data_IF_849893939809
#
_entry.id   IF_849893939809
#
_cell.length_a   1.000
_cell.length_b   1.000
_cell.length_c   1.000
_cell.angle_alpha   90.00
_cell.angle_beta   90.00
_cell.angle_gamma   90.00
#
_symmetry.space_group_name_H-M   'P 1'
#
loop_
_entity.id
_entity.type
_entity.pdbx_description
1 polymer ?
#
# COMPACT_ATOMS: atom_id res chain seq x y z
N UNK A 1 16.77 17.48 -11.28
CA UNK A 1 14.98 17.33 -10.39
C UNK A 1 15.68 15.65 -10.21
N UNK A 2 15.66 14.81 -11.27
CA UNK A 2 15.70 13.54 -11.21
C UNK A 2 16.86 13.01 -10.25
N UNK A 3 17.46 13.71 -9.82
CA UNK A 3 18.19 12.71 -8.40
C UNK A 3 17.64 13.34 -7.07
N UNK A 4 16.43 14.43 -7.37
CA UNK A 4 15.50 14.77 -6.15
C UNK A 4 14.84 13.29 -5.85
N UNK A 5 14.02 13.46 -6.72
CA UNK A 5 13.08 12.17 -6.85
C UNK A 5 13.38 10.83 -6.06
N UNK A 6 14.56 10.70 -7.25
CA UNK A 6 15.25 9.38 -6.77
C UNK A 6 16.44 9.05 -5.06
N UNK A 7 16.46 10.60 -4.45
CA UNK A 7 16.59 10.34 -3.35
C UNK A 7 15.71 10.34 -2.40
N UNK A 8 14.18 11.00 -2.85
CA UNK A 8 13.21 10.71 -2.15
C UNK A 8 12.66 8.74 -2.10
N UNK A 9 12.62 8.45 -3.27
CA UNK A 9 12.56 6.72 -3.35
C UNK A 9 13.68 5.90 -2.55
N UNK A 10 14.76 6.37 -2.25
CA UNK A 10 16.03 5.56 -1.76
C UNK A 10 15.54 5.74 0.00
N UNK A 11 14.83 7.33 0.57
CA UNK A 11 14.71 7.44 1.40
C UNK A 11 13.56 6.77 1.66
N UNK A 12 12.50 6.34 0.97
CA UNK A 12 11.45 5.81 1.53
C UNK A 12 11.66 4.25 1.52
N UNK A 13 12.14 3.37 0.22
CA UNK A 13 12.46 2.46 -0.41
C UNK A 13 13.56 1.32 1.41
N UNK A 14 14.48 2.33 2.22
CA UNK A 14 15.10 2.33 2.79
C UNK A 14 14.28 2.57 4.59
N UNK A 15 13.38 2.84 4.16
CA UNK A 15 12.19 2.92 5.74
C UNK A 15 12.33 4.18 6.39
N UNK A 16 13.05 4.96 5.87
CA UNK A 16 12.66 6.61 6.15
C UNK A 16 11.89 7.31 5.19
N UNK A 17 10.17 7.35 5.88
CA UNK A 17 9.49 8.16 5.45
C UNK A 17 9.57 9.56 5.67
N UNK A 18 10.18 9.80 6.70
CA UNK A 18 10.36 11.48 7.22
C UNK A 18 11.75 12.12 6.19
N UNK A 19 12.33 11.13 5.89
CA UNK A 19 13.53 11.43 4.71
C UNK A 19 13.26 11.72 3.49
N UNK A 20 12.17 11.05 3.44
CA UNK A 20 11.86 11.12 1.72
C UNK A 20 10.31 11.99 1.54
N UNK A 21 9.57 12.47 2.35
CA UNK A 21 8.99 13.60 2.08
C UNK A 21 9.10 14.96 1.84
N UNK A 22 10.44 15.33 2.50
CA UNK A 22 11.07 16.59 1.95
C UNK A 22 11.37 16.78 0.67
N UNK A 23 12.07 15.48 0.04
CA UNK A 23 12.18 15.45 -0.86
C UNK A 23 11.54 15.30 -2.28
N UNK A 24 10.39 14.57 -2.11
CA UNK A 24 9.52 14.45 -3.40
C UNK A 24 8.57 15.94 -3.39
N UNK A 25 8.37 16.74 -1.95
CA UNK A 25 7.73 17.88 -2.35
C UNK A 25 8.51 18.78 -2.51
N UNK A 26 10.01 18.62 -2.71
CA UNK A 26 10.57 19.70 -3.85
C UNK A 26 10.83 19.33 -4.98
N UNK A 27 10.10 18.11 -5.92
CA UNK A 27 10.10 17.50 -6.84
C UNK A 27 8.60 17.87 -7.49
N UNK A 28 7.69 18.04 -6.24
CA UNK A 28 5.91 17.81 -6.97
C UNK A 28 5.96 18.68 -8.32
N UNK A 29 6.70 19.65 -8.59
CA UNK A 29 6.47 21.19 -9.17
C UNK A 29 7.10 20.69 -10.40
N UNK A 30 7.66 19.56 -10.53
CA UNK A 30 8.64 18.92 -11.92
C UNK A 30 7.75 18.52 -12.78
N UNK A 31 7.55 19.01 -14.13
CA UNK A 31 6.97 18.60 -14.84
C UNK A 31 6.76 17.20 -15.82
N UNK A 32 8.21 16.26 -15.23
CA UNK A 32 7.81 14.86 -15.73
C UNK A 32 7.52 13.94 -13.99
N UNK A 33 8.07 14.35 -13.32
CA UNK A 33 8.69 13.60 -11.99
C UNK A 33 7.21 14.21 -10.65
N UNK A 34 6.73 15.31 -10.95
CA UNK A 34 6.11 15.95 -10.53
C UNK A 34 4.69 15.45 -9.96
N UNK A 35 4.01 14.20 -10.78
CA UNK A 35 2.26 13.88 -10.17
C UNK A 35 3.26 12.35 -9.68
N UNK A 36 4.35 12.00 -10.00
CA UNK A 36 5.20 10.82 -9.51
C UNK A 36 5.66 10.90 -7.74
N UNK A 37 6.01 12.26 -7.82
CA UNK A 37 6.21 12.23 -6.40
C UNK A 37 4.89 12.92 -5.80
N UNK A 38 4.04 13.46 -6.41
CA UNK A 38 2.64 13.63 -5.44
C UNK A 38 1.84 12.01 -4.94
N UNK A 39 1.92 11.42 -5.70
CA UNK A 39 1.75 9.92 -5.59
C UNK A 39 2.83 9.12 -4.28
N UNK A 40 3.53 9.13 -4.71
CA UNK A 40 4.32 8.83 -3.41
C UNK A 40 4.61 9.65 -1.97
N UNK A 41 3.68 10.62 -2.06
CA UNK A 41 4.06 11.30 -0.94
C UNK A 41 2.56 11.12 -0.31
N UNK A 42 1.38 10.92 -0.93
CA UNK A 42 0.51 10.61 -0.64
C UNK A 42 -0.06 8.59 0.06
N UNK A 43 0.87 7.92 -0.57
CA UNK A 43 1.16 6.50 -0.52
C UNK A 43 1.97 6.54 0.83
N UNK A 44 3.12 7.36 1.07
CA UNK A 44 3.73 7.47 2.53
C UNK A 44 2.93 7.63 3.27
N UNK A 45 1.80 9.17 3.69
CA UNK A 45 0.98 9.30 4.84
C UNK A 45 -0.05 8.50 4.45
N UNK A 46 -0.46 7.17 3.56
CA UNK A 46 -1.12 5.94 3.82
C UNK A 46 -0.69 4.97 4.79
N UNK A 47 0.36 4.88 3.88
CA UNK A 47 1.24 3.51 5.14
C UNK A 47 1.49 3.98 6.61
N UNK A 48 2.23 5.23 6.68
CA UNK A 48 2.54 5.86 8.01
C UNK A 48 1.09 6.91 8.64
N UNK A 49 0.37 6.77 9.07
CA UNK A 49 -0.71 7.47 9.47
C UNK A 49 -0.16 7.98 10.54
N UNK A 50 0.54 7.65 11.53
CA UNK A 50 1.08 8.53 12.88
C UNK A 50 2.37 9.43 12.62
N UNK A 51 3.18 9.33 11.27
CA UNK A 51 3.53 10.35 10.48
C UNK A 51 3.21 11.32 10.13
N UNK A 52 2.41 12.53 10.49
CA UNK A 52 1.58 13.82 9.99
C UNK A 52 2.77 14.10 9.15
N UNK A 53 2.35 14.00 7.55
CA UNK A 53 3.18 14.10 6.57
C UNK A 53 3.26 16.06 6.84
N UNK A 54 3.24 16.82 7.97
CA UNK A 54 2.87 18.13 8.21
C UNK A 54 4.19 18.50 8.67
N UNK A 55 5.02 19.41 8.67
CA UNK A 55 6.42 19.60 10.00
C UNK A 55 5.69 20.76 10.86
N UNK A 56 4.34 20.40 11.51
CA UNK A 56 3.53 20.50 12.66
C UNK A 56 3.28 19.65 13.51
N UNK A 57 4.07 19.57 14.38
CA UNK A 57 3.32 18.85 15.48
C UNK A 57 1.71 18.82 15.92
N UNK A 58 1.19 18.11 14.95
CA UNK A 58 -0.59 18.25 15.78
C UNK A 58 -0.77 16.73 15.40
N UNK A 59 -0.85 15.59 16.41
CA UNK A 59 -1.42 14.42 15.95
C UNK A 59 -2.55 14.15 15.69
N UNK A 60 -2.57 12.96 15.25
CA UNK A 60 -3.88 11.83 14.86
C UNK A 60 -4.42 11.97 13.32
N UNK A 61 -4.63 13.20 12.80
CA UNK A 61 -5.36 13.35 11.64
C UNK A 61 -4.66 14.21 10.44
N UNK A 62 -3.23 14.54 10.84
CA UNK A 62 -2.38 15.17 10.05
C UNK A 62 -2.37 14.67 8.95
N UNK A 63 -2.08 13.54 8.30
CA UNK A 63 -1.36 12.48 7.48
C UNK A 63 -2.82 12.26 6.65
N UNK A 64 -3.79 11.85 6.49
CA UNK A 64 -5.13 11.98 6.08
C UNK A 64 -5.31 13.22 5.34
N UNK A 65 -5.51 14.17 6.13
CA UNK A 65 -6.00 15.80 5.93
C UNK A 65 -4.35 16.34 4.60
N UNK A 66 -3.22 16.13 4.60
CA UNK A 66 -1.99 16.05 3.86
C UNK A 66 -2.25 15.48 3.00
N UNK A 67 -2.67 13.86 2.78
CA UNK A 67 -3.27 13.16 1.81
C UNK A 67 -4.20 13.31 0.47
N UNK A 68 -5.24 13.76 1.79
CA UNK A 68 -6.71 14.98 0.38
C UNK A 68 -5.55 16.22 0.19
N UNK A 69 -5.01 17.08 0.57
CA UNK A 69 -4.51 17.82 -0.28
C UNK A 69 -4.15 17.67 -1.24
N UNK A 70 -2.87 16.69 -0.87
CA UNK A 70 -2.08 15.98 -2.10
C UNK A 70 -2.57 15.76 -3.50
N UNK A 71 -4.02 15.06 -3.43
CA UNK A 71 -4.62 14.54 -4.34
C UNK A 71 -5.17 15.90 -4.80
N UNK A 72 -5.72 16.45 -4.54
CA UNK A 72 -6.35 17.86 -4.74
C UNK A 72 -5.34 19.15 -5.56
N UNK A 73 -3.74 18.53 -5.60
CA UNK A 73 -2.63 19.20 -6.11
C UNK A 73 -2.12 18.36 -7.23
N UNK A 74 -2.62 17.07 -7.27
CA UNK A 74 -2.44 16.12 -8.76
C UNK A 74 -3.27 16.71 -9.71
N UNK A 75 -2.35 16.71 -11.09
CA UNK A 75 -3.08 16.86 -12.59
C UNK A 75 -2.98 16.06 -13.08
N UNK A 76 -3.70 14.59 -13.03
CA UNK A 76 -3.36 13.81 -14.10
C UNK A 76 -3.13 14.15 -15.18
N UNK A 77 -2.27 13.93 -16.63
CA UNK A 77 -2.42 14.72 -18.09
C UNK A 77 -2.60 13.35 -18.65
N UNK A 78 -2.61 11.97 -18.24
CA UNK A 78 -3.25 11.02 -19.13
C UNK A 78 -4.44 9.66 -18.42
N UNK A 79 -4.83 8.97 -19.12
CA UNK A 79 -5.73 8.20 -18.87
C UNK A 79 -5.40 7.24 -17.28
N UNK A 80 -4.15 6.62 -18.01
CA UNK A 80 -3.78 5.90 -16.88
C UNK A 80 -3.07 6.79 -15.54
N UNK A 81 -2.90 7.26 -15.36
CA UNK A 81 -2.68 9.09 -14.02
C UNK A 81 -4.09 9.13 -13.61
N UNK A 82 -4.94 8.97 -14.71
CA UNK A 82 -6.19 9.54 -13.87
C UNK A 82 -6.92 8.26 -13.07
N UNK A 83 -6.55 7.02 -13.64
CA UNK A 83 -7.41 5.79 -12.79
C UNK A 83 -5.93 5.64 -11.51
N UNK A 84 -4.79 5.58 -11.31
CA UNK A 84 -3.97 5.89 -10.54
C UNK A 84 -4.43 7.06 -9.78
N UNK A 85 -4.83 8.28 -10.14
CA UNK A 85 -5.02 9.07 -8.83
C UNK A 85 -7.04 8.47 -8.32
N UNK A 86 -7.59 8.12 -9.08
CA UNK A 86 -8.98 7.61 -8.72
C UNK A 86 -8.22 6.28 -7.69
N UNK A 87 -7.56 5.92 -8.24
CA UNK A 87 -7.61 4.60 -6.75
C UNK A 87 -6.65 5.11 -5.86
N UNK A 88 -5.62 5.76 -5.88
CA UNK A 88 -5.11 6.79 -4.48
C UNK A 88 -6.54 7.50 -3.62
N UNK A 89 -7.55 7.94 -4.26
CA UNK A 89 -8.32 8.55 -3.71
C UNK A 89 -8.97 7.38 -2.80
N UNK A 90 -9.36 6.42 -3.46
CA UNK A 90 -10.37 5.45 -2.77
C UNK A 90 -9.66 4.67 -1.53
N UNK A 91 -8.06 4.29 -1.94
CA UNK A 91 -7.21 4.17 -0.60
C UNK A 91 -7.63 5.27 0.77
N UNK A 92 -7.48 6.24 0.30
CA UNK A 92 -7.81 8.06 1.19
C UNK A 92 -8.74 7.48 2.12
N UNK A 93 -9.90 7.21 0.90
CA UNK A 93 -11.62 6.77 1.33
C UNK A 93 -11.61 5.90 2.55
N UNK A 94 -10.65 5.03 2.33
CA UNK A 94 -10.76 3.90 3.09
C UNK A 94 -9.99 4.45 4.82
N UNK A 95 -9.69 5.09 4.75
CA UNK A 95 -8.82 5.03 5.93
C UNK A 95 -9.33 6.44 6.57
N UNK A 96 -10.61 7.27 5.72
CA UNK A 96 -10.75 7.90 6.34
C UNK A 96 -12.02 7.91 7.80
N UNK A 97 -11.82 6.34 8.33
CA UNK A 97 -12.60 6.13 9.18
C UNK A 97 -14.13 6.43 9.42
N UNK A 98 -14.76 7.65 8.07
CA UNK A 98 -16.41 7.67 7.85
C UNK A 98 -16.97 6.75 7.34
N UNK A 99 -18.10 6.19 7.87
CA UNK A 99 -18.86 5.06 7.21
C UNK A 99 -19.05 4.97 5.88
N UNK A 100 -20.05 6.03 5.50
CA UNK A 100 -20.09 6.40 4.34
C UNK A 100 -19.14 6.18 3.28
N UNK A 101 -18.21 7.14 3.16
CA UNK A 101 -16.91 7.05 2.66
C UNK A 101 -16.24 5.68 2.31
N UNK A 102 -15.71 5.07 3.46
CA UNK A 102 -15.76 3.45 3.46
C UNK A 102 -16.53 2.82 2.92
N UNK A 103 -17.61 2.81 2.36
CA UNK A 103 -19.07 2.28 1.68
C UNK A 103 -18.95 2.46 0.27
N UNK A 104 -18.44 3.97 -0.01
CA UNK A 104 -18.22 4.49 -1.44
C UNK A 104 -16.74 3.76 -2.19
N UNK A 105 -15.71 3.65 -1.00
CA UNK A 105 -14.45 2.92 -1.44
C UNK A 105 -15.08 1.74 -1.51
N UNK A 106 -15.68 0.73 -1.22
CA UNK A 106 -15.54 -0.30 -1.42
C UNK A 106 -16.74 -0.68 -2.53
N UNK A 107 -17.37 0.33 -2.87
CA UNK A 107 -18.15 0.11 -4.26
C UNK A 107 -16.90 0.55 -5.37
N UNK A 108 -16.21 1.31 -5.23
CA UNK A 108 -15.66 2.11 -6.56
C UNK A 108 -14.90 1.25 -6.42
N UNK A 109 -13.45 0.25 -5.36
CA UNK A 109 -12.78 -0.52 -5.60
C UNK A 109 -12.97 -1.59 -6.34
N UNK A 110 -14.84 -2.39 -6.64
CA UNK A 110 -15.28 -3.39 -6.57
C UNK A 110 -15.56 -2.82 -8.64
N UNK A 111 -15.69 -1.60 -8.75
CA UNK A 111 -15.81 -1.49 -10.34
C UNK A 111 -13.79 -1.15 -10.93
N UNK A 112 -13.45 -0.65 -9.94
CA UNK A 112 -11.76 -0.60 -10.56
C UNK A 112 -11.09 -1.93 -10.83
N UNK A 113 -11.68 -2.74 -9.79
CA UNK A 113 -10.95 -4.27 -10.03
C UNK A 113 -11.20 -4.83 -11.52
N UNK A 114 -12.15 -4.21 -12.16
CA UNK A 114 -12.84 -4.81 -13.44
C UNK A 114 -11.86 -4.21 -14.86
N UNK A 115 -11.17 -2.99 -14.24
CA UNK A 115 -10.25 -2.52 -15.38
C UNK A 115 -8.52 -3.13 -15.34
N UNK A 116 -7.99 -3.68 -16.30
CA UNK A 116 -6.72 -4.55 -16.14
C UNK A 116 -6.03 -3.71 -15.87
N UNK A 117 -5.42 -2.16 -15.71
CA UNK A 117 -4.65 -1.08 -15.38
C UNK A 117 -4.94 -1.23 -13.95
N UNK A 118 -5.58 -1.11 -13.26
CA UNK A 118 -6.01 -0.97 -11.52
C UNK A 118 -6.08 -1.95 -11.06
N UNK A 119 -6.95 -3.28 -11.73
CA UNK A 119 -7.04 -4.61 -11.30
C UNK A 119 -6.15 -5.03 -10.06
N UNK A 120 -4.98 -4.83 -9.77
CA UNK A 120 -4.33 -5.61 -8.97
C UNK A 120 -4.52 -4.45 -7.83
N UNK A 121 -4.35 -3.46 -7.66
CA UNK A 121 -4.19 -2.42 -7.04
C UNK A 121 -5.79 -2.13 -6.30
N UNK A 122 -7.03 -2.00 -6.96
CA UNK A 122 -8.13 -2.33 -6.75
C UNK A 122 -8.93 -3.59 -5.63
N UNK A 123 -8.27 -4.59 -6.09
CA UNK A 123 -8.28 -5.64 -5.23
C UNK A 123 -7.73 -6.01 -3.82
N UNK A 124 -6.16 -4.87 -4.09
CA UNK A 124 -5.45 -4.81 -2.79
C UNK A 124 -6.55 -3.89 -1.82
N UNK A 125 -7.00 -3.25 -2.50
CA UNK A 125 -8.05 -2.51 -1.63
C UNK A 125 -9.55 -2.96 -1.45
N UNK A 126 -10.19 -3.42 -1.91
CA UNK A 126 -11.19 -4.25 -1.29
C UNK A 126 -10.53 -5.23 -0.33
N UNK A 127 -9.53 -6.40 -0.27
CA UNK A 127 -9.61 -7.18 -0.04
C UNK A 127 -8.28 -6.53 1.77
N UNK A 128 -7.89 -5.23 2.07
CA UNK A 128 -8.05 -4.28 2.80
C UNK A 128 -9.31 -3.61 3.51
N UNK A 129 -10.41 -3.42 2.85
CA UNK A 129 -11.87 -3.10 3.48
C UNK A 129 -12.29 -4.31 4.22
N UNK A 130 -12.22 -5.50 3.48
CA UNK A 130 -12.73 -6.72 3.88
C UNK A 130 -11.75 -6.87 4.98
N UNK A 131 -10.91 -6.87 5.46
CA UNK A 131 -10.01 -7.61 6.72
C UNK A 131 -10.48 -6.21 7.20
N UNK A 132 -10.52 -4.95 7.41
CA UNK A 132 -10.96 -4.39 8.31
C UNK A 132 -12.47 -4.14 8.67
N UNK A 133 -13.43 -5.22 8.12
CA UNK A 133 -14.65 -5.51 8.34
C UNK A 133 -14.65 -6.84 9.13
N UNK A 134 -13.72 -7.61 9.01
CA UNK A 134 -13.46 -8.99 10.43
C UNK A 134 -13.77 -10.16 8.99
N UNK A 135 -14.11 -9.89 7.74
CA UNK A 135 -14.36 -10.48 6.50
C UNK A 135 -12.76 -10.64 6.08
N UNK A 136 -12.24 -11.69 7.13
CA UNK A 136 -10.81 -12.65 6.44
C UNK A 136 -10.75 -13.25 5.39
N UNK A 137 -12.11 -14.36 5.06
CA UNK A 137 -13.07 -15.01 3.90
C UNK A 137 -12.78 -14.23 2.95
N UNK A 138 -13.79 -13.53 2.57
CA UNK A 138 -13.70 -12.81 1.22
C UNK A 138 -12.81 -11.82 1.03
N UNK A 139 -11.27 -11.31 1.72
CA UNK A 139 -10.26 -10.80 1.60
C UNK A 139 -9.42 -12.00 0.59
N UNK A 140 -9.19 -13.02 1.33
CA UNK A 140 -8.49 -14.29 1.05
C UNK A 140 -9.29 -14.63 0.00
N UNK A 141 -10.28 -14.99 -1.02
CA UNK A 141 -10.68 -15.11 -1.91
C UNK A 141 -10.15 -14.50 -3.06
N UNK A 142 -10.11 -13.15 -2.89
CA UNK A 142 -9.85 -12.09 -3.78
C UNK A 142 -8.48 -12.54 -3.97
N UNK A 143 -7.28 -12.12 -3.18
CA UNK A 143 -5.80 -11.97 -2.82
C UNK A 143 -5.58 -14.06 -3.47
N UNK A 144 -6.37 -14.98 -3.60
CA UNK A 144 -5.74 -16.05 -4.14
C UNK A 144 -6.13 -16.16 -5.96
N UNK A 145 -6.40 -15.05 -6.19
CA UNK A 145 -6.39 -14.66 -7.75
C UNK A 145 -4.38 -14.32 -8.25
N UNK A 146 -4.31 -13.67 -7.20
CA UNK A 146 -3.00 -13.09 -7.10
C UNK A 146 -2.01 -13.91 -6.77
N UNK A 147 -2.07 -14.84 -5.82
CA UNK A 147 -1.31 -15.60 -5.21
C UNK A 147 0.00 -16.45 -6.29
N UNK A 148 0.12 -16.89 -7.38
CA UNK A 148 0.23 -17.56 -8.72
C UNK A 148 0.77 -16.40 -9.39
N UNK A 149 -0.03 -14.73 -9.59
CA UNK A 149 0.60 -14.40 -10.61
C UNK A 149 1.85 -14.14 -10.93
N UNK A 150 1.65 -13.29 -11.98
CA UNK A 150 3.65 -13.26 -12.85
C UNK A 150 3.73 -11.79 -12.23
N UNK A 151 4.64 -11.76 -12.14
CA UNK A 151 5.26 -10.45 -11.36
C UNK A 151 5.33 -10.08 -12.80
N UNK A 152 5.59 -8.40 -12.65
CA UNK A 152 5.30 -6.90 -13.16
C UNK A 152 5.82 -5.95 -12.36
N UNK A 153 6.96 -5.27 -13.35
CA UNK A 153 7.00 -4.13 -12.95
C UNK A 153 6.35 -2.85 -12.48
N UNK A 154 4.87 -2.83 -13.15
CA UNK A 154 3.85 -1.80 -13.07
C UNK A 154 3.30 -2.21 -12.00
N UNK A 155 3.26 -3.28 -11.57
CA UNK A 155 1.88 -3.83 -10.10
C UNK A 155 2.82 -4.27 -9.17
N UNK A 156 3.99 -4.31 -9.34
CA UNK A 156 4.80 -4.89 -8.46
C UNK A 156 4.67 -4.50 -6.50
N UNK A 157 4.62 -3.51 -6.14
CA UNK A 157 4.13 -3.01 -5.35
C UNK A 157 3.29 -3.52 -4.98
N UNK A 158 1.62 -3.57 -5.59
CA UNK A 158 0.26 -4.40 -5.28
C UNK A 158 0.67 -5.47 -5.44
N UNK A 159 1.35 -6.30 -5.52
CA UNK A 159 1.49 -7.20 -5.81
C UNK A 159 2.22 -8.27 -4.86
N UNK A 160 3.24 -7.63 -4.10
CA UNK A 160 3.62 -7.74 -2.81
C UNK A 160 3.22 -7.62 -1.76
N UNK A 161 2.26 -6.40 -1.92
CA UNK A 161 1.22 -6.24 -1.01
C UNK A 161 0.45 -7.16 -1.21
N UNK A 162 -0.04 -7.54 -1.86
CA UNK A 162 -1.38 -8.67 -1.69
C UNK A 162 -0.78 -10.51 -1.42
N UNK A 163 0.76 -10.41 -1.53
CA UNK A 163 0.69 -11.79 -1.22
C UNK A 163 1.49 -11.79 0.59
N UNK A 164 1.75 -10.58 1.33
CA UNK A 164 2.28 -10.22 2.32
C UNK A 164 1.01 -9.76 3.10
N UNK A 165 -0.06 -9.81 2.74
CA UNK A 165 -1.45 -9.72 3.14
C UNK A 165 -2.54 -11.00 3.27
N UNK A 166 -2.21 -11.72 1.95
CA UNK A 166 -2.23 -13.10 2.18
C UNK A 166 -2.09 -14.22 3.25
N UNK A 167 -0.81 -13.37 3.54
CA UNK A 167 0.54 -14.25 4.21
C UNK A 167 0.27 -13.95 6.10
N UNK A 168 0.03 -12.81 6.06
CA UNK A 168 -0.54 -12.61 7.41
C UNK A 168 -2.42 -12.95 7.83
N UNK A 169 -3.02 -13.30 6.55
CA UNK A 169 -4.37 -13.94 6.84
C UNK A 169 -4.00 -15.36 6.88
N UNK A 170 -3.51 -16.14 6.61
CA UNK A 170 -2.91 -17.77 6.86
C UNK A 170 -1.85 -17.75 7.71
N UNK A 171 -1.14 -16.74 8.34
CA UNK A 171 -0.78 -16.60 9.83
C UNK A 171 -1.99 -16.91 10.72
N UNK A 172 -2.83 -15.99 10.63
CA UNK A 172 -3.98 -15.89 11.47
C UNK A 172 -4.84 -17.40 11.47
N UNK A 173 -4.58 -18.06 10.39
CA UNK A 173 -5.53 -19.24 10.48
C UNK A 173 -4.73 -20.24 10.50
N UNK A 174 -3.24 -20.19 11.63
CA UNK A 174 -2.56 -21.15 11.53
C UNK A 174 -2.22 -22.25 10.24
N UNK A 175 -2.03 -21.53 9.67
CA UNK A 175 -1.10 -21.76 8.45
C UNK A 175 -0.14 -21.48 8.15
N UNK A 176 1.24 -21.52 8.91
CA UNK A 176 2.34 -21.26 8.50
C UNK A 176 3.10 -21.43 7.47
N UNK A 177 2.91 -22.20 7.45
CA UNK A 177 3.46 -23.32 5.60
C UNK A 177 3.03 -22.57 4.55
N UNK A 178 2.05 -22.39 4.41
CA UNK A 178 1.54 -21.08 3.43
C UNK A 178 1.81 -20.21 3.55
N UNK A 179 2.08 -19.25 4.44
CA UNK A 179 2.37 -18.00 4.57
C UNK A 179 4.22 -17.91 4.36
N UNK A 180 4.52 -18.98 4.44
CA UNK A 180 6.39 -18.97 4.60
C UNK A 180 6.26 -19.08 3.06
N UNK A 181 5.54 -19.84 2.05
CA UNK A 181 5.83 -20.07 0.68
C UNK A 181 5.39 -18.44 -0.29
N UNK A 182 4.87 -17.59 0.69
CA UNK A 182 4.04 -16.54 -0.23
C UNK A 182 5.23 -15.46 0.16
N UNK A 183 6.04 -15.17 1.20
CA UNK A 183 6.81 -14.54 1.84
C UNK A 183 8.66 -14.68 1.74
N UNK A 184 8.78 -16.21 1.01
CA UNK A 184 9.86 -16.60 -0.04
C UNK A 184 9.73 -15.83 -1.30
N UNK A 185 8.48 -16.29 -1.71
CA UNK A 185 8.33 -15.85 -2.88
C UNK A 185 8.49 -14.12 -2.46
N UNK A 186 8.25 -13.54 -1.98
CA UNK A 186 8.09 -11.43 -1.88
C UNK A 186 9.52 -11.36 -2.09
N UNK A 187 10.08 -12.34 -1.02
CA UNK A 187 12.09 -11.91 -1.18
C UNK A 187 12.79 -12.24 -2.06
N UNK A 188 12.54 -13.64 -2.99
CA UNK A 188 12.98 -13.26 -4.17
C UNK A 188 13.07 -12.22 -5.30
N UNK A 189 12.15 -11.70 -5.50
CA UNK A 189 11.74 -10.14 -6.02
C UNK A 189 12.18 -9.01 -5.17
N UNK A 190 12.04 -8.90 -3.84
CA UNK A 190 12.57 -7.98 -3.22
C UNK A 190 12.88 -8.23 -1.55
N UNK A 191 14.57 -8.75 -1.94
CA UNK A 191 14.93 -8.79 -0.69
C UNK A 191 15.71 -8.13 0.44
N UNK A 192 14.76 -6.69 0.32
CA UNK A 192 14.77 -5.78 1.12
C UNK A 192 13.27 -5.31 2.19
N UNK A 193 12.70 -5.97 1.76
CA UNK A 193 11.45 -6.19 2.02
C UNK A 193 11.03 -6.33 4.05
N UNK A 194 11.01 -5.25 5.23
CA UNK A 194 11.29 -5.46 5.74
C UNK A 194 9.82 -6.43 6.73
N UNK A 195 8.81 -5.73 5.91
CA UNK A 195 7.65 -6.88 6.53
C UNK A 195 7.71 -8.04 6.50
N UNK A 196 8.11 -8.42 4.86
CA UNK A 196 8.52 -10.15 4.92
C UNK A 196 9.70 -10.86 6.39
N UNK A 197 10.48 -10.27 6.33
CA UNK A 197 11.17 -10.34 8.18
C UNK A 197 10.21 -10.56 8.88
N UNK A 198 9.74 -9.56 9.20
CA UNK A 198 8.56 -9.25 10.34
C UNK A 198 7.54 -10.27 10.39
N UNK A 199 6.92 -10.85 9.27
CA UNK A 199 6.22 -11.69 9.42
C UNK A 199 6.53 -13.55 9.33
N UNK A 200 8.14 -13.60 9.10
CA UNK A 200 8.81 -14.80 9.20
C UNK A 200 9.57 -14.80 10.92
N UNK A 201 9.49 -13.65 11.25
CA UNK A 201 9.87 -13.51 13.17
C UNK A 201 8.65 -14.12 14.07
N UNK A 202 7.32 -13.39 13.38
CA UNK A 202 6.08 -13.89 13.77
C UNK A 202 5.58 -15.28 13.95
N UNK A 203 6.56 -15.97 12.59
CA UNK A 203 5.77 -17.04 12.18
C UNK A 203 6.90 -18.06 13.08
N UNK A 204 8.41 -17.60 13.51
CA UNK A 204 8.95 -18.29 14.39
C UNK A 204 8.63 -18.26 16.11
N UNK A 205 8.11 -17.11 16.43
CA UNK A 205 7.97 -16.82 17.50
C UNK A 205 6.59 -17.17 17.87
N UNK A 206 5.53 -17.72 16.74
CA UNK A 206 4.24 -18.89 17.19
C UNK A 206 4.81 -20.11 17.28
N UNK A 207 5.88 -20.43 16.68
CA UNK A 207 6.38 -21.93 16.68
C UNK A 207 6.75 -22.40 17.97
N UNK A 208 7.86 -21.02 18.86
CA UNK A 208 8.21 -21.93 19.81
C UNK A 208 7.41 -21.69 20.40
N UNK A 209 6.20 -21.43 20.64
CA UNK A 209 5.22 -21.48 22.17
C UNK A 209 4.03 -22.75 21.84
N UNK A 210 4.85 -23.68 20.74
CA UNK A 210 3.95 -25.06 21.56
C UNK A 210 4.84 -25.87 21.27
N UNK A 211 6.31 -25.69 22.08
CA UNK A 211 7.17 -26.45 22.15
C UNK A 211 7.46 -26.45 23.86
N UNK A 212 6.70 -25.88 24.67
CA UNK A 212 6.48 -26.27 26.40
C UNK A 212 5.06 -27.08 26.39
#
# INVERSE_FOLDING_TARGET
MMMVSFAGLYEWYTGNPLGALPQFNRAKHDPEWGQQSLHNMVEICLANPEIGCSNRGNGGNGSLETAESLIKEMNPSSPEEEMSCKLLTNFIRCASHDRIEFEMALNEFTHLAQNEGTRVGASLGLAKCFVQQNQSSRARNILKLFAKAMWNFEEADYLESCWLLLAELHIQESRPDRASDLIKRTLSYNQSSAKSYELLATIAENREDYGE
#
